data_IF_770531989506
#
_entry.id   IF_770531989506
#
_cell.length_a   1.000
_cell.length_b   1.000
_cell.length_c   1.000
_cell.angle_alpha   90.00
_cell.angle_beta   90.00
_cell.angle_gamma   90.00
#
_symmetry.space_group_name_H-M   'P 1'
#
loop_
_entity.id
_entity.type
_entity.pdbx_description
1 polymer ?
#
# COMPACT_ATOMS: atom_id res chain seq x y z
N UNK A 1 0.69 22.10 -20.93
CA UNK A 1 0.72 20.34 -20.30
C UNK A 1 -0.70 20.11 -20.04
N UNK A 2 -0.71 18.91 -20.60
CA UNK A 2 -2.53 18.23 -20.52
C UNK A 2 -2.23 16.97 -19.28
N UNK A 3 -2.25 17.20 -17.88
CA UNK A 3 -2.52 16.47 -17.25
C UNK A 3 -3.30 15.28 -17.58
N UNK A 4 -3.22 14.01 -17.86
CA UNK A 4 -3.98 13.01 -18.25
C UNK A 4 -4.11 11.86 -16.65
N UNK A 5 -3.50 12.04 -15.44
CA UNK A 5 -3.42 11.34 -14.59
C UNK A 5 -4.40 11.74 -13.32
N UNK A 6 -4.63 10.60 -12.89
CA UNK A 6 -6.09 10.73 -11.57
C UNK A 6 -5.84 9.75 -10.25
N UNK A 7 -5.99 10.48 -9.32
CA UNK A 7 -5.52 10.13 -8.29
C UNK A 7 -7.17 9.73 -7.66
N UNK A 8 -6.97 8.40 -7.32
CA UNK A 8 -8.12 6.98 -7.47
C UNK A 8 -7.94 6.46 -5.80
N UNK A 9 -9.41 5.70 -5.62
CA UNK A 9 -8.83 4.67 -4.35
C UNK A 9 -7.97 3.61 -5.01
N UNK A 10 -7.51 3.12 -4.45
CA UNK A 10 -7.08 1.51 -5.22
C UNK A 10 -8.24 0.57 -4.96
N UNK A 11 -8.26 -0.36 -5.62
CA UNK A 11 -10.07 -1.39 -5.58
C UNK A 11 -9.26 -3.01 -5.60
N UNK A 12 -10.10 -3.99 -5.30
CA UNK A 12 -9.48 -4.72 -5.38
C UNK A 12 -9.07 -5.90 -6.97
N UNK A 13 -10.15 -5.07 -7.83
CA UNK A 13 -9.99 -5.17 -9.45
C UNK A 13 -8.95 -4.99 -9.99
N UNK A 14 -7.97 -4.01 -9.10
CA UNK A 14 -6.57 -3.10 -9.76
C UNK A 14 -5.64 -4.37 -9.74
N UNK A 15 -5.90 -5.22 -8.80
CA UNK A 15 -4.88 -5.86 -8.55
C UNK A 15 -3.74 -6.57 -9.53
N UNK A 16 -4.43 -6.71 -10.69
CA UNK A 16 -3.56 -7.65 -11.78
C UNK A 16 -2.80 -6.20 -12.30
N UNK A 17 -2.89 -5.46 -12.68
CA UNK A 17 -2.25 -4.27 -12.87
C UNK A 17 -1.17 -3.71 -11.82
N UNK A 18 -1.70 -3.53 -10.35
CA UNK A 18 -0.67 -3.49 -9.32
C UNK A 18 0.33 -4.34 -9.41
N UNK A 19 0.28 -5.98 -9.53
CA UNK A 19 0.99 -6.87 -9.55
C UNK A 19 1.65 -6.65 -10.62
N UNK A 20 1.74 -6.21 -11.97
CA UNK A 20 2.12 -5.67 -13.02
C UNK A 20 3.44 -4.66 -12.67
N UNK A 21 2.65 -4.19 -12.06
CA UNK A 21 3.42 -2.41 -11.85
C UNK A 21 5.02 -3.09 -10.30
N UNK A 22 4.35 -4.00 -9.35
CA UNK A 22 5.24 -4.08 -8.35
C UNK A 22 6.63 -5.11 -8.90
N UNK A 23 6.16 -5.77 -10.21
CA UNK A 23 6.79 -6.64 -10.55
C UNK A 23 8.18 -6.44 -11.24
N UNK A 24 7.39 -4.95 -12.20
CA UNK A 24 8.42 -4.20 -13.20
C UNK A 24 9.57 -3.33 -11.39
N UNK A 25 8.96 -2.80 -10.92
CA UNK A 25 9.85 -1.86 -9.89
C UNK A 25 10.37 -2.91 -8.81
N UNK A 26 10.44 -3.79 -8.75
CA UNK A 26 10.62 -4.26 -7.39
C UNK A 26 11.41 -5.62 -8.39
N UNK A 27 12.07 -5.71 -9.63
CA UNK A 27 12.61 -6.91 -10.36
C UNK A 27 14.03 -7.73 -9.39
N UNK A 28 14.46 -7.03 -8.24
CA UNK A 28 15.67 -7.21 -8.06
C UNK A 28 15.61 -7.54 -6.76
N UNK A 29 14.08 -6.88 -5.93
CA UNK A 29 14.28 -6.55 -4.28
C UNK A 29 13.14 -7.76 -3.83
N UNK A 30 13.11 -8.48 -4.41
CA UNK A 30 12.25 -9.95 -3.88
C UNK A 30 11.02 -9.63 -3.62
N UNK A 31 10.37 -9.26 -4.21
CA UNK A 31 8.44 -9.33 -3.53
C UNK A 31 7.78 -8.44 -3.60
N UNK A 32 6.89 -8.54 -5.00
CA UNK A 32 5.10 -7.52 -4.75
C UNK A 32 4.63 -8.45 -3.27
N UNK A 33 3.70 -7.33 -2.67
CA UNK A 33 2.50 -7.45 -1.68
C UNK A 33 1.54 -8.20 -2.48
N UNK A 34 1.23 -9.52 -1.53
CA UNK A 34 0.57 -10.25 -1.88
C UNK A 34 -0.81 -10.09 -2.00
N UNK A 35 -1.62 -10.95 -3.13
CA UNK A 35 -3.35 -10.13 -3.00
C UNK A 35 -3.64 -10.13 -1.72
N UNK A 36 -3.99 -11.05 -1.01
CA UNK A 36 -4.44 -11.24 0.33
C UNK A 36 -3.67 -10.18 1.66
N UNK A 37 -3.06 -9.80 1.22
CA UNK A 37 -2.71 -8.73 2.01
C UNK A 37 -3.26 -7.42 1.43
N UNK A 38 -2.94 -6.82 -0.26
CA UNK A 38 -3.50 -5.89 -0.65
C UNK A 38 -5.35 -5.85 -0.18
N UNK A 39 -5.97 -7.11 -0.53
CA UNK A 39 -7.19 -7.26 -0.29
C UNK A 39 -7.60 -6.56 1.21
N UNK A 40 -6.63 -6.91 2.37
CA UNK A 40 -6.81 -7.19 3.44
C UNK A 40 -6.98 -5.14 3.97
N UNK A 41 -5.81 -4.68 3.35
CA UNK A 41 -5.98 -3.11 3.76
C UNK A 41 -7.09 -2.31 2.69
N UNK A 42 -7.45 -3.08 2.09
CA UNK A 42 -8.24 -2.24 1.01
C UNK A 42 -9.53 -2.44 1.67
N UNK A 43 -9.88 -3.55 2.68
CA UNK A 43 -10.97 -3.93 3.41
C UNK A 43 -10.94 -2.98 4.27
N UNK A 44 -9.77 -3.05 4.86
CA UNK A 44 -9.52 -2.47 6.32
C UNK A 44 -9.47 -1.13 6.67
N UNK A 45 -8.77 -0.36 5.59
CA UNK A 45 -8.79 1.16 5.71
C UNK A 45 -8.85 1.08 4.27
N UNK A 46 -9.78 1.54 3.26
CA UNK A 46 -9.88 1.89 1.96
C UNK A 46 -9.68 3.08 1.54
N UNK A 47 -9.83 4.34 2.64
CA UNK A 47 -9.38 5.74 2.07
C UNK A 47 -7.99 5.99 1.75
N UNK A 48 -6.90 4.84 2.62
CA UNK A 48 -6.06 5.21 2.93
C UNK A 48 -4.66 4.09 1.67
N UNK A 49 -5.40 3.32 0.56
CA UNK A 49 -4.78 2.65 -0.25
C UNK A 49 -5.30 3.48 -1.83
N UNK A 50 -4.32 4.47 -2.21
CA UNK A 50 -4.19 5.52 -3.53
C UNK A 50 -4.06 4.70 -4.18
N UNK A 51 -4.04 4.80 -5.31
CA UNK A 51 -4.17 4.64 -6.86
C UNK A 51 -3.87 5.99 -7.63
N UNK A 52 -2.84 5.87 -8.52
CA UNK A 52 -2.49 6.93 -9.76
C UNK A 52 -2.42 6.43 -10.99
N UNK A 53 -3.40 7.25 -11.79
CA UNK A 53 -3.94 6.10 -12.81
C UNK A 53 -3.08 6.86 -14.54
N UNK A 54 -3.11 6.80 -15.56
CA UNK A 54 -2.46 7.79 -16.34
C UNK A 54 -3.55 6.92 -17.71
N UNK A 55 -4.30 8.20 -17.68
CA UNK A 55 -5.67 7.17 -18.24
C UNK A 55 -6.23 6.32 -17.85
N UNK A 56 -5.70 5.11 -18.30
CA UNK A 56 -6.60 3.78 -17.75
C UNK A 56 -5.44 3.05 -17.06
N UNK A 57 -4.60 3.11 -17.03
CA UNK A 57 -2.98 2.25 -17.03
C UNK A 57 -2.41 2.82 -15.36
N UNK A 58 -2.61 2.20 -14.63
CA UNK A 58 -1.74 2.50 -13.28
C UNK A 58 -0.21 2.34 -13.24
N UNK A 59 0.17 3.65 -13.11
CA UNK A 59 1.39 3.67 -12.53
C UNK A 59 1.97 3.88 -11.47
N UNK A 60 1.04 4.19 -10.59
CA UNK A 60 1.40 4.57 -8.74
C UNK A 60 0.31 3.71 -8.33
N UNK A 61 1.14 3.74 -6.84
CA UNK A 61 0.36 3.21 -5.55
C UNK A 61 0.74 3.77 -4.47
N UNK A 62 0.13 4.61 -3.35
CA UNK A 62 0.62 3.85 -2.36
C UNK A 62 -0.55 3.38 -1.48
N UNK A 63 0.45 2.74 0.06
CA UNK A 63 -0.14 1.82 0.73
C UNK A 63 0.31 2.06 2.08
N UNK A 64 -0.81 2.10 2.94
CA UNK A 64 -0.43 2.86 4.11
C UNK A 64 -1.82 1.82 5.45
N UNK A 65 -1.60 2.28 6.62
CA UNK A 65 -2.15 1.66 7.57
C UNK A 65 -2.16 2.59 8.63
N UNK A 66 -3.42 2.42 9.53
CA UNK A 66 -3.24 3.03 10.99
C UNK A 66 -2.81 2.73 11.97
N UNK A 67 -2.32 3.56 13.02
CA UNK A 67 -1.12 2.64 14.08
C UNK A 67 -1.57 3.14 15.21
N UNK A 68 -1.68 2.81 16.15
CA UNK A 68 -1.48 3.66 17.70
C UNK A 68 0.25 4.04 17.56
N UNK A 69 0.25 5.65 17.58
CA UNK A 69 1.18 6.34 17.44
C UNK A 69 2.71 6.01 18.39
N UNK A 70 2.07 5.99 19.78
CA UNK A 70 2.85 5.04 21.25
C UNK A 70 3.40 3.76 20.83
N UNK A 71 2.23 3.18 20.35
CA UNK A 71 3.23 1.44 20.31
C UNK A 71 3.88 1.91 19.37
N UNK A 72 3.51 2.09 17.94
CA UNK A 72 4.41 1.83 16.99
C UNK A 72 5.47 2.60 16.71
N UNK A 73 5.86 3.27 17.81
CA UNK A 73 7.19 4.25 17.95
C UNK A 73 7.90 3.62 18.57
N UNK A 74 7.71 2.46 19.23
CA UNK A 74 8.07 1.61 19.81
C UNK A 74 9.56 0.71 18.86
N UNK A 75 10.86 0.77 18.76
CA UNK A 75 11.66 -0.26 17.96
C UNK A 75 11.08 -1.67 17.62
N UNK A 76 10.94 -2.03 18.64
CA UNK A 76 10.43 -3.78 18.18
C UNK A 76 9.35 -3.44 17.94
N UNK A 77 8.46 -3.12 18.07
CA UNK A 77 7.31 -3.43 16.91
C UNK A 77 7.21 -2.90 16.13
N UNK A 78 8.27 -1.36 15.47
CA UNK A 78 8.64 -1.74 13.95
C UNK A 78 9.39 -2.72 13.28
N UNK A 79 10.42 -3.41 13.95
CA UNK A 79 10.67 -4.38 13.48
C UNK A 79 9.84 -5.73 13.36
N UNK A 80 9.29 -5.76 13.96
CA UNK A 80 7.81 -7.01 14.04
C UNK A 80 6.94 -6.68 12.66
N UNK A 81 6.29 -5.10 12.56
CA UNK A 81 5.90 -5.24 11.70
C UNK A 81 6.43 -5.38 10.16
N UNK A 82 7.60 -4.80 10.20
CA UNK A 82 8.22 -4.70 8.65
C UNK A 82 8.89 -6.89 8.67
N UNK A 83 9.01 -6.75 9.59
CA UNK A 83 9.22 -8.61 9.54
C UNK A 83 8.22 -9.72 8.95
N UNK A 84 7.43 -9.27 9.22
CA UNK A 84 5.95 -9.76 9.25
C UNK A 84 5.11 -9.65 8.17
N UNK A 85 5.34 -9.19 7.13
CA UNK A 85 4.33 -8.35 5.91
C UNK A 85 2.90 -9.15 5.81
N UNK A 86 2.82 -10.19 6.40
CA UNK A 86 1.78 -11.26 6.52
C UNK A 86 0.78 -10.75 7.45
N UNK A 87 1.05 -10.11 8.56
CA UNK A 87 0.69 -9.80 10.11
C UNK A 87 0.56 -8.31 9.61
N UNK A 88 0.69 -7.73 8.81
CA UNK A 88 -0.23 -6.07 8.78
C UNK A 88 -1.24 -5.86 9.16
N UNK A 89 -1.52 -5.33 10.20
CA UNK A 89 -2.79 -4.55 10.39
C UNK A 89 -3.31 -3.78 10.45
N UNK A 90 -4.16 -3.04 9.82
CA UNK A 90 -4.97 -1.78 9.95
C UNK A 90 -5.37 -1.82 11.49
N UNK A 91 -5.10 -0.44 12.30
CA UNK A 91 -6.08 -0.25 13.25
C UNK A 91 -6.94 0.97 13.28
N UNK A 92 -8.25 0.40 13.54
CA UNK A 92 -9.66 1.46 13.33
C UNK A 92 -9.21 2.98 14.22
N UNK A 93 -8.42 2.46 15.35
CA UNK A 93 -8.66 3.07 16.53
C UNK A 93 -7.61 3.61 16.38
N UNK A 94 -6.73 4.22 15.29
CA UNK A 94 -5.39 4.17 15.51
C UNK A 94 -5.23 6.17 15.47
N UNK A 95 -4.50 6.87 15.93
CA UNK A 95 -4.09 8.10 15.78
C UNK A 95 -3.26 8.48 14.15
N UNK A 96 -2.60 7.53 14.65
CA UNK A 96 -1.64 8.39 13.11
C UNK A 96 -1.17 7.08 11.79
N UNK A 97 -1.14 7.94 10.69
CA UNK A 97 -1.06 7.14 9.33
C UNK A 97 0.24 6.67 8.71
N UNK A 98 0.57 5.35 8.76
CA UNK A 98 1.61 4.73 8.36
C UNK A 98 2.13 4.36 7.27
N UNK A 99 2.17 5.05 5.99
CA UNK A 99 2.88 5.09 4.94
C UNK A 99 3.59 3.54 4.86
N UNK A 100 3.16 2.09 4.04
CA UNK A 100 3.61 0.70 3.87
C UNK A 100 4.88 0.59 2.72
N UNK A 101 4.02 1.79 1.91
CA UNK A 101 4.48 1.69 0.71
C UNK A 101 4.10 2.62 -0.07
N UNK A 102 5.21 3.41 -1.38
CA UNK A 102 4.73 3.87 -2.43
C UNK A 102 5.70 4.28 -3.58
N UNK A 103 4.84 3.56 -4.92
CA UNK A 103 5.49 3.32 -5.94
C UNK A 103 5.43 4.00 -7.58
N UNK A 104 6.42 4.42 -7.81
CA UNK A 104 5.50 5.42 -9.60
C UNK A 104 6.53 4.59 -10.31
N UNK A 105 5.96 4.07 -11.35
CA UNK A 105 6.57 3.87 -12.49
C UNK A 105 7.26 4.74 -13.11
#
# INVERSE_FOLDING_TARGET
MIFTSRLLRLRKKDYPQLKALMDRVYVNLGGAWSKTTIHTLIDAFPEGQIALFDHDQLIGIVLSMRVDYAKFSNPHTYDDLIGQKEIIRDNPEGDAIYGLDALID
#
